data_IF_701973848608
#
_entry.id   IF_701973848608
#
_cell.length_a   1.000
_cell.length_b   1.000
_cell.length_c   1.000
_cell.angle_alpha   90.00
_cell.angle_beta   90.00
_cell.angle_gamma   90.00
#
_symmetry.space_group_name_H-M   'P 1'
#
loop_
_entity.id
_entity.type
_entity.pdbx_description
1 polymer ?
#
# COMPACT_ATOMS: atom_id res chain seq x y z
N UNK A 1 7.92 19.33 -16.23
CA UNK A 1 7.80 19.60 -14.45
C UNK A 1 7.35 18.15 -14.06
N UNK A 2 8.36 17.85 -13.35
CA UNK A 2 8.00 16.17 -12.64
C UNK A 2 6.58 16.03 -11.91
N UNK A 3 6.15 14.86 -12.06
CA UNK A 3 4.79 14.72 -11.45
C UNK A 3 5.12 14.21 -10.17
N UNK A 4 4.08 14.91 -9.52
CA UNK A 4 4.06 14.65 -7.80
C UNK A 4 4.25 12.86 -7.74
N UNK A 5 4.90 12.59 -6.73
CA UNK A 5 5.35 10.85 -6.71
C UNK A 5 3.62 10.39 -5.98
N UNK A 6 3.51 9.05 -6.87
CA UNK A 6 2.21 8.37 -6.33
C UNK A 6 3.26 6.84 -6.13
N UNK A 7 3.51 6.59 -4.58
CA UNK A 7 4.42 5.55 -4.05
C UNK A 7 2.84 4.49 -3.81
N UNK A 8 3.52 3.55 -4.24
CA UNK A 8 2.61 1.90 -4.41
C UNK A 8 3.19 1.13 -3.11
N UNK A 9 2.11 0.74 -2.11
CA UNK A 9 2.21 0.25 -1.27
C UNK A 9 1.96 -1.43 -1.57
N UNK A 10 2.99 -2.28 -2.15
CA UNK A 10 2.69 -3.43 -2.62
C UNK A 10 3.05 -4.79 -1.65
N UNK A 11 2.92 -5.84 -1.98
CA UNK A 11 3.10 -7.10 -1.21
C UNK A 11 1.64 -8.39 -1.45
N UNK A 12 1.31 -9.56 -0.83
CA UNK A 12 1.29 -10.21 -1.23
C UNK A 12 -0.59 -9.98 -0.47
N UNK A 13 -1.02 -10.88 -0.97
CA UNK A 13 -2.54 -10.89 0.47
C UNK A 13 -2.11 -11.62 1.55
N UNK A 14 -2.87 -10.58 2.09
CA UNK A 14 -2.71 -10.69 4.24
C UNK A 14 -1.80 -10.66 4.61
N UNK A 15 -0.49 -9.57 4.33
CA UNK A 15 0.70 -8.80 4.36
C UNK A 15 0.14 -7.92 5.24
N UNK A 16 -1.12 -7.06 5.66
CA UNK A 16 -1.04 -5.69 6.11
C UNK A 16 -1.19 -4.64 5.38
N UNK A 17 -1.06 -4.61 3.70
CA UNK A 17 -1.18 -3.34 3.56
C UNK A 17 -1.66 -2.23 3.30
N UNK A 18 -3.38 -2.68 3.10
CA UNK A 18 -4.25 -1.58 4.04
C UNK A 18 -3.99 -1.05 5.55
N UNK A 19 -3.74 -1.71 5.89
CA UNK A 19 -3.46 -1.30 7.63
C UNK A 19 -1.80 -0.31 7.45
N UNK A 20 -1.10 -0.78 6.95
CA UNK A 20 0.29 -0.03 6.63
C UNK A 20 -0.26 1.27 6.04
N UNK A 21 -1.04 1.13 4.83
CA UNK A 21 -1.64 2.30 4.11
C UNK A 21 -2.31 3.48 4.76
N UNK A 22 -3.37 2.85 5.71
CA UNK A 22 -4.49 4.00 6.44
C UNK A 22 -3.22 4.70 7.62
N UNK A 23 -2.59 3.57 8.53
CA UNK A 23 -1.70 4.34 9.80
C UNK A 23 -0.69 5.38 8.95
N UNK A 24 -0.03 4.76 7.83
CA UNK A 24 1.03 5.67 7.08
C UNK A 24 0.06 7.49 6.59
N UNK A 25 -1.11 7.36 6.17
CA UNK A 25 -2.12 8.67 6.04
C UNK A 25 -2.50 9.10 7.07
N UNK A 26 -2.85 8.51 8.26
CA UNK A 26 -3.19 9.48 9.40
C UNK A 26 -2.08 9.88 10.16
N UNK A 27 -0.57 9.40 10.19
CA UNK A 27 1.01 10.06 10.22
C UNK A 27 1.02 10.90 9.34
N UNK A 28 0.88 10.94 8.21
CA UNK A 28 1.14 11.83 7.24
C UNK A 28 0.44 13.15 7.24
N UNK A 29 -1.03 13.10 7.68
CA UNK A 29 -1.95 13.85 7.78
C UNK A 29 -1.22 14.77 9.14
N UNK A 30 -0.93 13.64 10.21
CA UNK A 30 -0.86 14.67 11.41
C UNK A 30 0.77 15.35 11.01
N UNK A 31 1.64 15.72 10.62
CA UNK A 31 2.58 15.99 9.82
C UNK A 31 2.25 16.99 9.18
N UNK A 32 1.24 17.32 8.65
CA UNK A 32 0.58 18.29 7.58
C UNK A 32 1.20 17.96 6.23
N UNK A 33 1.41 17.01 5.95
CA UNK A 33 1.56 16.74 4.46
C UNK A 33 0.00 16.20 3.71
N UNK A 34 0.12 16.92 2.72
CA UNK A 34 -0.79 16.71 1.74
C UNK A 34 -0.99 15.51 0.91
N UNK A 35 -1.41 14.56 0.77
CA UNK A 35 -1.64 13.72 -0.46
C UNK A 35 -3.20 13.17 -0.53
N UNK A 36 -3.20 12.18 -1.16
CA UNK A 36 -4.40 11.24 -1.36
C UNK A 36 -4.24 9.62 -0.99
N UNK A 37 -5.10 8.97 -0.31
CA UNK A 37 -4.83 7.43 -0.51
C UNK A 37 -6.01 7.12 -1.94
N UNK A 38 -5.14 6.33 -2.81
CA UNK A 38 -5.98 5.83 -4.41
C UNK A 38 -5.91 4.10 -3.85
N UNK A 39 -7.11 3.72 -3.73
CA UNK A 39 -7.48 2.20 -3.77
C UNK A 39 -7.73 1.93 -5.50
N UNK A 40 -6.33 1.04 -5.53
CA UNK A 40 -6.41 0.31 -6.76
C UNK A 40 -6.56 -0.94 -6.89
N UNK A 41 -7.75 -1.60 -6.29
CA UNK A 41 -8.13 -2.71 -6.23
C UNK A 41 -9.86 -2.60 -5.61
N UNK A 42 -10.90 -3.34 -6.01
CA UNK A 42 -12.36 -3.08 -5.89
C UNK A 42 -12.74 -4.08 -5.13
N UNK A 43 -11.46 -3.67 -4.15
CA UNK A 43 -12.73 -5.05 -2.88
C UNK A 43 -13.08 -4.20 -1.63
N UNK A 44 -13.88 -2.99 -1.63
CA UNK A 44 -14.53 -2.34 -1.50
C UNK A 44 -13.82 -1.96 0.81
N UNK A 45 -12.70 -1.63 0.37
CA UNK A 45 -12.19 -1.87 1.32
C UNK A 45 -11.48 -0.13 1.61
N UNK A 46 -12.02 0.77 2.02
CA UNK A 46 -12.01 2.04 1.99
C UNK A 46 -11.20 2.45 3.51
N UNK A 47 -10.87 3.59 3.93
CA UNK A 47 -10.82 3.49 5.17
C UNK A 47 -11.93 3.84 5.98
N UNK A 48 -13.06 3.50 5.91
CA UNK A 48 -14.50 3.35 6.95
C UNK A 48 -13.97 2.02 7.26
N UNK A 49 -13.48 0.71 6.35
CA UNK A 49 -13.34 -0.90 6.50
C UNK A 49 -12.02 -0.73 8.11
N UNK A 50 -11.44 0.06 8.14
CA UNK A 50 -10.40 0.44 8.96
C UNK A 50 -11.16 0.72 10.54
N UNK A 51 -11.83 1.60 10.48
CA UNK A 51 -12.60 2.56 11.33
C UNK A 51 -14.04 1.76 11.87
N UNK A 52 -14.68 1.26 11.31
CA UNK A 52 -15.92 0.76 11.51
C UNK A 52 -15.92 -0.50 11.95
N UNK A 53 -16.86 -0.87 13.35
CA UNK A 53 -17.10 -2.01 14.13
C UNK A 53 -17.11 -3.28 13.03
N UNK A 54 -16.26 -4.45 13.06
CA UNK A 54 -16.02 -5.67 12.84
C UNK A 54 -17.80 -6.19 11.68
N UNK A 55 -18.35 -6.27 12.64
CA UNK A 55 -20.48 -6.67 12.55
C UNK A 55 -20.92 -5.65 11.28
N UNK A 56 -20.38 -4.29 11.14
CA UNK A 56 -20.90 -3.51 9.97
C UNK A 56 -20.38 -3.63 8.67
N UNK A 57 -19.00 -3.80 8.85
CA UNK A 57 -18.05 -4.43 7.80
C UNK A 57 -18.49 -5.49 7.35
N UNK A 58 -18.92 -6.28 7.51
CA UNK A 58 -19.61 -7.72 7.59
C UNK A 58 -20.67 -7.41 6.04
N UNK A 59 -21.75 -6.59 6.71
CA UNK A 59 -23.07 -5.93 5.31
C UNK A 59 -22.52 -4.30 5.05
N UNK A 60 -21.60 -4.02 4.83
CA UNK A 60 -21.86 -2.85 3.84
C UNK A 60 -20.48 -2.90 2.80
N UNK A 61 -20.08 -4.08 3.15
CA UNK A 61 -18.47 -4.34 2.04
C UNK A 61 -18.63 -4.72 0.73
N UNK A 62 -18.98 -4.35 -0.27
CA UNK A 62 -19.62 -4.34 -1.49
C UNK A 62 -17.68 -4.41 -2.35
N UNK A 63 -17.77 -5.61 -2.92
CA UNK A 63 -16.73 -6.09 -3.93
C UNK A 63 -17.15 -5.63 -4.95
N UNK A 64 -16.31 -4.77 -5.77
CA UNK A 64 -16.56 -4.08 -7.46
C UNK A 64 -15.63 -5.41 -8.03
N UNK A 65 -15.98 -5.59 -9.18
CA UNK A 65 -15.21 -6.09 -10.48
C UNK A 65 -13.79 -5.23 -10.89
N UNK A 66 -12.59 -6.31 -10.91
CA UNK A 66 -11.37 -5.87 -11.49
C UNK A 66 -11.60 -5.47 -12.92
N UNK A 67 -12.73 -5.10 -13.61
CA UNK A 67 -12.83 -4.60 -14.85
C UNK A 67 -11.59 -3.63 -15.73
N UNK A 68 -11.62 -3.43 -16.79
CA UNK A 68 -11.21 -2.83 -17.83
C UNK A 68 -11.15 -1.41 -17.59
N UNK A 69 -12.64 -0.95 -17.57
CA UNK A 69 -12.97 0.12 -17.14
C UNK A 69 -12.29 0.76 -15.66
N UNK A 70 -12.38 0.20 -14.49
CA UNK A 70 -11.60 0.33 -13.47
C UNK A 70 -10.20 0.26 -13.27
N UNK A 71 -9.50 -0.30 -13.77
CA UNK A 71 -7.82 -0.11 -14.44
C UNK A 71 -7.88 1.14 -14.79
N UNK A 72 -8.60 1.14 -15.99
CA UNK A 72 -8.29 2.88 -16.88
C UNK A 72 -8.63 4.23 -16.45
N UNK A 73 -9.62 3.69 -15.36
CA UNK A 73 -10.13 5.17 -14.47
C UNK A 73 -8.93 5.31 -12.97
N UNK A 74 -8.83 4.06 -12.63
CA UNK A 74 -7.02 4.38 -11.92
C UNK A 74 -6.26 4.87 -12.63
N UNK A 75 -5.72 4.50 -13.62
CA UNK A 75 -4.80 4.87 -14.36
C UNK A 75 -4.66 6.09 -14.45
N UNK A 76 -5.88 7.10 -15.12
CA UNK A 76 -6.11 8.15 -15.45
C UNK A 76 -6.31 9.05 -14.04
N UNK A 77 -6.89 8.35 -12.94
CA UNK A 77 -6.65 9.15 -11.81
C UNK A 77 -5.11 9.74 -11.24
N UNK A 78 -3.91 8.57 -11.83
CA UNK A 78 -2.64 8.44 -11.55
C UNK A 78 -1.92 9.26 -12.01
N UNK A 79 -2.38 9.42 -13.77
CA UNK A 79 -1.77 10.06 -14.22
C UNK A 79 -2.08 11.94 -14.34
N UNK A 80 -2.96 12.20 -13.76
CA UNK A 80 -3.77 13.06 -13.21
C UNK A 80 -3.33 13.94 -12.29
N UNK A 81 -2.69 13.12 -11.32
CA UNK A 81 -2.81 13.93 -9.73
C UNK A 81 -2.11 15.05 -9.54
N UNK A 82 -2.33 15.78 -9.07
CA UNK A 82 -1.86 16.83 -8.11
C UNK A 82 -1.30 17.43 -7.14
N UNK A 83 -1.18 16.21 -6.07
CA UNK A 83 -0.87 15.59 -4.78
C UNK A 83 0.16 14.67 -5.06
N UNK A 84 0.68 14.17 -3.96
CA UNK A 84 1.49 13.20 -4.05
C UNK A 84 0.56 12.24 -3.51
N UNK A 85 0.75 10.77 -4.24
CA UNK A 85 -0.48 9.44 -3.44
C UNK A 85 0.30 8.77 -2.90
N UNK A 86 -0.39 7.36 -2.32
CA UNK A 86 -0.42 6.14 -1.75
C UNK A 86 -1.22 5.61 -2.66
N UNK A 87 -0.64 4.40 -3.09
CA UNK A 87 -1.43 3.25 -4.03
C UNK A 87 -1.67 2.15 -3.57
N UNK A 88 -2.69 2.10 -2.58
CA UNK A 88 -2.95 0.71 -2.29
C UNK A 88 -3.62 -0.52 -3.51
N UNK A 89 -2.31 -1.52 -3.88
CA UNK A 89 -2.27 -2.12 -5.06
C UNK A 89 -3.30 -3.48 -4.81
N UNK A 90 -3.87 -3.49 -3.65
CA UNK A 90 -4.46 -4.86 -3.39
C UNK A 90 -3.45 -5.65 -3.33
N UNK A 91 -4.11 -6.86 -3.61
CA UNK A 91 -3.35 -8.64 -4.02
C UNK A 91 -2.56 -8.39 -5.01
N UNK A 92 -1.91 -9.88 -5.10
CA UNK A 92 -1.11 -9.75 -6.41
C UNK A 92 -1.79 -9.35 -7.75
N UNK A 93 -1.24 -8.77 -8.43
CA UNK A 93 -2.06 -7.91 -9.63
C UNK A 93 -2.21 -9.66 -10.60
N UNK A 94 -3.23 -9.09 -11.61
CA UNK A 94 -3.09 -9.92 -13.07
C UNK A 94 -2.13 -9.36 -13.61
N UNK A 95 -1.62 -9.70 -14.80
CA UNK A 95 -1.04 -8.81 -16.20
C UNK A 95 -1.28 -8.04 -16.60
N UNK A 96 -2.72 -7.76 -16.95
CA UNK A 96 -4.02 -6.20 -17.54
C UNK A 96 -4.04 -5.37 -16.44
N UNK A 97 -3.50 -5.47 -14.74
CA UNK A 97 -3.75 -4.82 -13.58
C UNK A 97 -2.50 -4.28 -13.56
N UNK A 98 -1.02 -4.30 -13.89
CA UNK A 98 0.43 -4.43 -13.90
C UNK A 98 0.55 -2.82 -14.48
N UNK A 99 -0.37 -2.71 -15.61
CA UNK A 99 -0.38 -1.23 -15.97
C UNK A 99 -0.67 -0.03 -15.14
N UNK A 100 -1.36 -0.13 -14.17
CA UNK A 100 -1.30 0.33 -12.85
C UNK A 100 0.09 1.15 -12.31
N UNK A 101 1.30 0.48 -11.89
CA UNK A 101 2.44 0.35 -11.66
C UNK A 101 3.12 1.21 -12.68
N UNK A 102 3.24 1.17 -13.58
CA UNK A 102 3.12 2.02 -14.72
C UNK A 102 3.49 3.73 -14.47
N UNK A 103 2.31 3.83 -13.52
CA UNK A 103 1.58 5.38 -13.43
C UNK A 103 2.32 5.68 -12.07
N UNK A 104 3.02 4.66 -11.42
CA UNK A 104 3.58 4.83 -9.95
C UNK A 104 5.29 5.49 -10.22
N UNK A 105 5.54 6.06 -9.05
CA UNK A 105 7.01 6.72 -9.43
C UNK A 105 7.91 5.52 -8.49
N UNK A 106 7.15 5.18 -7.72
CA UNK A 106 8.06 4.71 -5.83
C UNK A 106 7.00 3.51 -5.34
N UNK A 107 7.81 2.68 -4.44
CA UNK A 107 7.31 1.34 -3.95
C UNK A 107 7.74 1.18 -2.40
N UNK A 108 6.88 0.79 -1.61
CA UNK A 108 6.82 0.34 -0.44
C UNK A 108 6.17 -1.05 -0.29
N UNK A 109 7.25 -1.81 0.11
CA UNK A 109 6.68 -3.39 -0.13
C UNK A 109 7.13 -3.66 1.17
N UNK A 110 5.78 -4.80 1.40
CA UNK A 110 5.48 -5.56 2.88
C UNK A 110 5.02 -6.93 2.70
N UNK A 111 6.20 -7.94 3.20
CA UNK A 111 5.24 -8.91 2.69
C UNK A 111 5.49 -10.20 4.50
N UNK A 112 5.13 -11.05 5.10
CA UNK A 112 5.55 -11.92 6.25
C UNK A 112 6.61 -12.97 6.00
N UNK A 113 6.92 -12.68 4.62
CA UNK A 113 8.16 -13.60 3.99
C UNK A 113 9.33 -13.12 3.43
N UNK A 114 10.76 -13.40 3.26
CA UNK A 114 11.19 -12.88 2.15
C UNK A 114 11.42 -13.11 0.85
N UNK A 115 10.71 -14.39 0.42
CA UNK A 115 10.20 -14.99 -0.83
C UNK A 115 9.37 -13.63 -0.99
N UNK A 116 7.95 -13.06 -0.46
CA UNK A 116 7.30 -12.76 -0.82
C UNK A 116 7.84 -11.17 -0.81
N UNK A 117 8.88 -10.38 -0.53
CA UNK A 117 8.95 -9.50 -0.29
C UNK A 117 10.01 -9.41 -1.80
N UNK A 118 11.04 -10.41 -2.06
CA UNK A 118 11.46 -10.91 -3.05
C UNK A 118 10.61 -10.83 -4.76
N UNK A 119 9.86 -11.42 -4.25
CA UNK A 119 8.62 -11.57 -5.40
C UNK A 119 8.35 -10.23 -5.92
N UNK A 120 7.58 -9.23 -4.69
CA UNK A 120 7.07 -7.52 -5.12
C UNK A 120 8.59 -6.77 -5.64
N UNK A 121 9.26 -7.02 -4.51
CA UNK A 121 10.45 -6.18 -5.79
C UNK A 121 11.08 -6.68 -6.90
N UNK A 122 10.83 -7.59 -7.61
CA UNK A 122 11.27 -7.99 -9.03
C UNK A 122 9.93 -7.14 -9.47
N UNK A 123 8.87 -7.35 -9.57
CA UNK A 123 7.60 -6.79 -9.64
C UNK A 123 7.88 -5.16 -10.22
N UNK A 124 8.18 -4.50 -9.10
CA UNK A 124 8.77 -3.11 -8.71
C UNK A 124 9.95 -2.74 -9.66
N UNK A 125 10.91 -3.32 -9.73
CA UNK A 125 11.70 -3.54 -10.72
C UNK A 125 11.73 -3.44 -11.87
N UNK A 126 10.51 -4.38 -12.35
CA UNK A 126 10.34 -4.89 -13.83
C UNK A 126 9.75 -3.42 -14.47
N UNK A 127 9.02 -2.63 -13.41
CA UNK A 127 8.21 -1.51 -13.41
C UNK A 127 8.84 -0.08 -13.24
N UNK A 128 10.29 0.05 -13.25
CA UNK A 128 11.17 0.79 -12.88
C UNK A 128 10.87 1.49 -11.65
N UNK A 129 10.35 1.17 -10.60
CA UNK A 129 9.77 2.11 -9.32
C UNK A 129 11.22 2.09 -8.60
N UNK A 130 10.73 3.11 -7.97
CA UNK A 130 12.37 3.01 -6.90
C UNK A 130 11.61 2.76 -5.80
N UNK A 131 12.41 1.95 -4.89
CA UNK A 131 11.72 1.57 -3.76
C UNK A 131 12.41 2.16 -2.63
N UNK A 132 11.25 2.51 -1.95
CA UNK A 132 11.59 3.55 -0.46
C UNK A 132 12.24 2.56 0.74
N UNK A 133 10.69 1.53 0.93
CA UNK A 133 11.09 0.62 2.26
C UNK A 133 10.67 -1.04 1.35
N UNK A 134 11.54 -1.87 2.28
CA UNK A 134 11.48 -3.32 2.38
C UNK A 134 10.76 -4.31 3.67
N UNK A 135 9.36 -3.81 4.22
CA UNK A 135 8.93 -4.05 5.83
C UNK A 135 8.68 -5.90 5.62
N UNK A 136 8.98 -6.37 6.41
CA UNK A 136 8.90 -7.94 6.92
C UNK A 136 7.24 -7.44 8.51
N UNK A 137 6.20 -7.64 7.82
CA UNK A 137 5.07 -7.86 8.62
C UNK A 137 5.28 -9.13 9.66
N UNK A 138 4.64 -9.08 10.85
CA UNK A 138 4.90 -9.95 11.70
C UNK A 138 3.99 -9.37 13.17
N UNK A 139 3.22 -10.92 13.51
CA UNK A 139 2.45 -11.19 14.67
C UNK A 139 3.17 -11.12 16.26
N UNK A 140 4.48 -11.55 15.84
CA UNK A 140 5.22 -12.17 17.13
C UNK A 140 6.38 -11.73 17.59
N UNK A 141 7.18 -10.88 16.32
CA UNK A 141 8.09 -9.85 16.47
C UNK A 141 7.86 -8.66 17.03
N UNK A 142 8.83 -7.95 18.36
CA UNK A 142 8.83 -6.40 17.73
C UNK A 142 9.63 -5.85 16.51
N UNK A 143 8.80 -4.28 16.50
CA UNK A 143 9.33 -3.32 15.34
C UNK A 143 10.69 -3.71 15.77
N UNK A 144 11.45 -3.40 14.21
CA UNK A 144 12.94 -3.42 13.92
C UNK A 144 13.67 -2.50 12.61
N UNK A 145 14.04 -1.96 12.94
CA UNK A 145 14.70 -1.20 11.99
C UNK A 145 16.41 -1.84 11.67
N UNK A 146 16.09 -2.76 10.71
CA UNK A 146 17.77 -3.10 10.23
C UNK A 146 18.24 -1.99 9.07
N UNK A 147 18.19 -1.44 8.47
CA UNK A 147 18.46 -0.43 7.19
C UNK A 147 17.59 0.79 7.43
N UNK A 148 18.09 2.26 7.02
CA UNK A 148 17.60 3.40 6.71
C UNK A 148 17.66 4.01 5.89
N UNK A 149 18.74 3.76 5.19
CA UNK A 149 19.23 4.39 3.74
C UNK A 149 20.16 2.77 3.06
N UNK A 150 20.51 3.06 1.33
CA UNK A 150 19.42 3.96 1.09
C UNK A 150 17.79 3.38 0.88
N UNK A 151 17.66 2.17 1.00
CA UNK A 151 16.47 1.70 1.50
C UNK A 151 15.97 1.25 2.89
N UNK A 152 14.91 1.86 3.64
CA UNK A 152 14.71 1.39 4.32
C UNK A 152 13.93 -0.13 4.80
N UNK A 153 14.64 -0.24 5.94
CA UNK A 153 14.45 -1.95 5.62
C UNK A 153 14.54 -2.59 7.03
N UNK A 154 13.40 -3.29 7.69
CA UNK A 154 12.90 -3.87 8.69
C UNK A 154 12.01 -4.50 8.92
N UNK A 155 11.33 -4.70 10.06
CA UNK A 155 9.84 -5.63 10.29
C UNK A 155 8.77 -4.32 11.51
N UNK A 156 7.63 -5.07 11.19
CA UNK A 156 6.70 -3.68 11.88
C UNK A 156 5.89 -5.24 12.24
N UNK A 157 5.59 -4.50 13.60
CA UNK A 157 4.43 -5.71 14.34
C UNK A 157 3.05 -5.16 14.52
N UNK A 158 1.91 -6.26 14.35
CA UNK A 158 0.59 -6.33 14.59
C UNK A 158 0.35 -4.96 14.21
N UNK A 159 0.22 -5.13 12.34
CA UNK A 159 -0.59 -4.63 11.63
C UNK A 159 -1.58 -5.66 11.41
N UNK A 160 -2.82 -5.21 12.32
CA UNK A 160 -4.13 -5.94 12.60
C UNK A 160 -4.88 -4.33 12.59
N UNK A 161 -5.94 -5.10 12.05
CA UNK A 161 -7.03 -3.92 11.77
C UNK A 161 -7.88 -3.71 13.26
N UNK A 162 -8.13 -2.43 13.44
CA UNK A 162 -8.78 -1.94 14.42
C UNK A 162 -7.72 -1.66 15.64
N UNK A 163 -6.52 -2.02 15.50
CA UNK A 163 -5.04 -1.55 16.57
C UNK A 163 -4.76 -0.49 15.82
N UNK A 164 -4.39 0.64 17.12
CA UNK A 164 -3.65 1.45 16.72
C UNK A 164 -1.46 0.73 16.19
N UNK A 165 -1.30 1.09 15.73
CA UNK A 165 0.32 0.95 15.10
C UNK A 165 0.87 2.07 15.40
N UNK A 166 2.11 1.71 16.43
CA UNK A 166 2.93 3.22 16.77
C UNK A 166 4.22 2.10 16.64
N UNK A 167 5.29 2.64 15.73
CA UNK A 167 6.41 1.94 15.95
C UNK A 167 7.58 3.07 14.98
N UNK A 168 8.89 2.24 15.17
CA UNK A 168 9.78 3.16 14.38
C UNK A 168 10.01 3.05 12.99
N UNK A 169 9.00 1.87 13.05
CA UNK A 169 8.71 2.00 11.07
C UNK A 169 7.30 2.72 10.19
N UNK A 170 7.31 3.34 11.63
CA UNK A 170 5.83 4.27 11.02
C UNK A 170 6.25 5.88 11.03
#
# INVERSE_FOLDING_TARGET
>A
MQPFPAVVVGGPPNSGKSVLTYHLSQWLRQQGVDHYVVRACPDGEGDWYQEAPAQQVRVLRDKGDFSSAFVAAVCRDLAHRHLPLIVDAGGRPRPEQEIIFDQCTHALLIAASDEGLAEWRQLAERHGLTILAEVRSTLSEPDLVDASAPILRGQIHGLVRQQRVAGPML
#
